data_IF_303226838135
#
_entry.id   IF_303226838135
#
_cell.length_a   1.000
_cell.length_b   1.000
_cell.length_c   1.000
_cell.angle_alpha   90.00
_cell.angle_beta   90.00
_cell.angle_gamma   90.00
#
_symmetry.space_group_name_H-M   'P 1'
#
loop_
_entity.id
_entity.type
_entity.pdbx_description
1 polymer ?
#
# COMPACT_ATOMS: atom_id res chain seq x y z
N UNK A 1 0.03 -2.08 10.52
CA UNK A 1 1.09 -1.46 9.76
C UNK A 1 1.23 -1.81 8.25
N UNK A 2 1.25 -0.76 7.54
CA UNK A 2 1.29 -0.76 6.08
C UNK A 2 2.56 -1.43 5.50
N UNK A 3 2.35 -2.38 5.09
CA UNK A 3 3.16 -3.19 4.14
C UNK A 3 4.80 -2.28 3.86
N UNK A 4 4.73 -1.62 2.81
CA UNK A 4 5.41 0.11 2.28
C UNK A 4 6.25 -0.08 2.97
N UNK A 5 5.94 0.51 4.36
CA UNK A 5 6.71 0.57 5.19
C UNK A 5 7.48 -0.21 5.85
N UNK A 6 7.20 -1.53 5.92
CA UNK A 6 7.47 -2.53 6.80
C UNK A 6 8.94 -3.25 5.44
N UNK A 7 8.34 -3.04 4.82
CA UNK A 7 9.37 -3.60 3.20
C UNK A 7 10.77 -2.25 3.22
N UNK A 8 10.73 -1.03 3.41
CA UNK A 8 11.41 -0.04 3.36
C UNK A 8 12.24 0.13 4.05
N UNK A 9 11.46 -0.15 5.45
CA UNK A 9 12.19 -0.29 7.07
C UNK A 9 13.44 -1.83 6.91
N UNK A 10 13.03 -2.75 6.36
CA UNK A 10 14.27 -4.04 6.12
C UNK A 10 14.69 -3.91 5.07
N UNK A 11 14.44 -3.54 3.70
CA UNK A 11 15.49 -2.58 3.27
C UNK A 11 16.47 -1.60 3.41
N UNK A 12 16.36 -0.82 3.95
CA UNK A 12 17.20 0.07 4.74
C UNK A 12 18.72 -0.66 5.66
N UNK A 13 17.71 -1.39 6.49
CA UNK A 13 18.39 -2.57 7.64
C UNK A 13 19.10 -3.40 6.99
N UNK A 14 19.01 -3.53 6.22
CA UNK A 14 20.01 -4.64 5.18
C UNK A 14 20.49 -4.53 4.43
N UNK A 15 20.59 -3.09 3.64
CA UNK A 15 21.55 -2.35 2.82
C UNK A 15 22.21 -1.14 3.55
N UNK A 16 22.17 -1.19 4.75
CA UNK A 16 22.61 -0.15 5.74
C UNK A 16 22.79 1.73 5.85
N UNK A 17 21.48 1.65 5.35
CA UNK A 17 21.21 3.14 4.91
C UNK A 17 20.07 3.57 4.49
N UNK A 18 19.37 4.66 4.19
CA UNK A 18 17.70 5.05 4.83
C UNK A 18 17.37 5.25 2.85
N UNK A 19 18.71 5.66 2.54
CA UNK A 19 18.12 5.78 0.98
C UNK A 19 18.38 4.51 -0.05
N UNK A 20 16.86 3.80 -0.55
CA UNK A 20 17.08 3.10 -1.17
C UNK A 20 17.87 3.21 -3.09
N UNK A 21 18.46 3.66 -3.21
CA UNK A 21 18.93 3.48 -4.67
C UNK A 21 19.42 2.90 -5.52
N UNK A 22 18.58 2.78 -6.98
CA UNK A 22 19.06 2.01 -7.43
C UNK A 22 17.37 -0.03 -7.11
N UNK A 23 16.82 0.72 -6.22
CA UNK A 23 15.88 -0.71 -5.88
C UNK A 23 14.12 0.16 -6.67
N UNK A 24 13.27 -0.95 -6.66
CA UNK A 24 11.38 -0.75 -6.64
C UNK A 24 11.29 -1.61 -6.28
N UNK A 25 9.52 -0.69 -5.50
CA UNK A 25 8.97 -1.52 -4.47
C UNK A 25 8.07 -1.76 -5.50
N UNK A 26 7.43 -3.10 -5.45
CA UNK A 26 6.29 -3.78 -5.71
C UNK A 26 4.93 -3.93 -4.67
N UNK A 27 3.95 -3.22 -4.87
CA UNK A 27 2.96 -3.56 -3.93
C UNK A 27 1.55 -3.69 -4.84
N UNK A 28 1.26 -4.30 -3.96
CA UNK A 28 -0.92 -4.71 -4.41
C UNK A 28 -1.21 -3.83 -4.53
N UNK A 29 -1.90 -2.66 -3.83
CA UNK A 29 -2.61 -1.44 -3.67
C UNK A 29 -1.83 -0.12 -4.02
N UNK A 30 -2.36 0.52 -4.81
CA UNK A 30 -1.66 1.89 -4.83
C UNK A 30 -1.23 2.53 -3.05
N UNK A 31 -0.02 3.02 -3.19
CA UNK A 31 0.52 3.67 -1.80
C UNK A 31 -0.36 4.96 -1.06
N UNK A 32 -0.53 4.92 0.17
CA UNK A 32 -1.24 6.04 0.58
C UNK A 32 -0.24 7.31 0.28
N UNK A 33 -1.25 8.19 0.80
CA UNK A 33 0.15 9.60 1.37
C UNK A 33 1.15 9.56 2.07
N UNK A 34 1.13 8.99 3.39
CA UNK A 34 1.99 8.19 4.45
C UNK A 34 3.04 7.34 3.18
N UNK A 35 3.02 6.22 2.99
CA UNK A 35 3.52 5.40 2.22
C UNK A 35 4.38 6.10 1.11
N UNK A 36 3.45 6.93 0.25
CA UNK A 36 4.03 7.52 -1.04
C UNK A 36 4.94 8.87 -0.69
N UNK A 37 4.78 9.30 0.40
CA UNK A 37 5.93 10.29 1.31
C UNK A 37 7.09 9.64 1.63
N UNK A 38 7.06 8.27 2.25
CA UNK A 38 8.39 7.53 2.50
C UNK A 38 8.93 6.59 1.19
N UNK A 39 8.72 6.62 0.14
CA UNK A 39 9.23 6.39 -0.76
C UNK A 39 10.06 7.45 -1.56
N UNK A 40 8.99 8.65 -1.22
CA UNK A 40 10.06 9.82 -1.70
C UNK A 40 11.35 10.41 -0.63
N UNK A 41 11.57 10.04 0.49
CA UNK A 41 12.10 9.87 1.69
C UNK A 41 13.60 8.84 1.11
N UNK A 42 12.86 7.62 1.08
CA UNK A 42 13.76 6.48 0.62
C UNK A 42 14.79 6.52 -0.88
N UNK A 43 14.35 7.36 -1.46
CA UNK A 43 14.41 7.88 -2.75
C UNK A 43 14.48 6.62 -3.64
N UNK A 44 13.36 5.72 -3.94
CA UNK A 44 13.14 4.66 -4.34
C UNK A 44 12.78 4.91 -6.21
N UNK A 45 13.57 4.18 -6.81
CA UNK A 45 13.85 4.76 -8.53
C UNK A 45 12.58 4.28 -9.08
N UNK A 46 11.67 2.94 -8.41
CA UNK A 46 10.74 2.49 -9.49
C UNK A 46 9.63 2.29 -8.45
N UNK A 47 8.30 2.67 -8.60
CA UNK A 47 7.17 1.94 -7.71
C UNK A 47 6.39 1.27 -8.56
N UNK A 48 5.86 0.37 -8.61
CA UNK A 48 4.71 -0.54 -9.01
C UNK A 48 3.74 -1.26 -8.11
N UNK A 49 2.41 -0.71 -8.79
CA UNK A 49 1.42 -1.38 -8.01
C UNK A 49 0.44 -1.73 -9.11
N UNK A 50 -0.16 -2.74 -8.74
CA UNK A 50 -1.43 -3.48 -9.01
C UNK A 50 -2.96 -2.79 -9.29
N UNK A 51 -2.98 -2.31 -8.41
CA UNK A 51 -4.69 -1.81 -8.31
C UNK A 51 -4.74 -0.31 -7.51
N UNK A 52 -5.42 0.76 -8.51
CA UNK A 52 -5.45 1.82 -7.72
C UNK A 52 -6.73 1.60 -6.67
N UNK A 53 -6.27 2.98 -5.66
CA UNK A 53 -7.14 2.77 -5.13
C UNK A 53 -7.62 4.22 -4.89
N UNK A 54 -9.20 4.19 -4.59
CA UNK A 54 -9.49 5.69 -5.86
C UNK A 54 -10.42 6.22 -4.23
N UNK A 55 -10.36 5.81 -3.06
CA UNK A 55 -10.56 6.73 -1.86
C UNK A 55 -9.06 7.13 -1.47
N UNK A 56 -7.65 6.82 -1.03
CA UNK A 56 -7.07 6.90 -0.45
C UNK A 56 -5.52 7.17 -1.53
N UNK A 57 -5.69 6.58 -2.92
CA UNK A 57 -3.86 6.56 -3.64
C UNK A 57 -3.64 7.75 -3.33
N UNK A 58 -2.43 7.88 -3.08
CA UNK A 58 -1.68 9.14 -3.70
C UNK A 58 -0.81 9.40 -4.29
N UNK A 59 -0.92 8.73 -5.44
CA UNK A 59 0.03 8.38 -6.88
C UNK A 59 -0.54 8.88 -7.96
N UNK A 60 -2.08 8.39 -8.44
CA UNK A 60 -2.74 8.91 -8.92
C UNK A 60 -3.70 8.91 -8.81
N UNK A 61 -4.42 8.24 -7.95
CA UNK A 61 -6.10 8.67 -7.88
C UNK A 61 -6.62 10.14 -7.25
N UNK A 62 -6.32 9.89 -5.70
CA UNK A 62 -6.84 11.00 -5.12
C UNK A 62 -5.99 11.88 -5.23
N UNK A 63 -4.72 11.87 -5.20
CA UNK A 63 -3.70 12.87 -5.43
C UNK A 63 -2.57 12.43 -6.42
N UNK A 64 -1.79 12.99 -6.53
CA UNK A 64 -0.63 12.94 -7.66
C UNK A 64 0.73 13.64 -6.76
N UNK A 65 1.22 12.74 -5.80
CA UNK A 65 1.88 13.16 -4.98
C UNK A 65 3.66 13.42 -5.89
N UNK A 66 3.98 12.31 -6.63
CA UNK A 66 5.06 11.93 -7.38
C UNK A 66 5.40 13.28 -8.68
N UNK A 67 3.73 14.44 -8.43
CA UNK A 67 4.17 15.21 -9.58
C UNK A 67 4.64 16.55 -9.26
N UNK A 68 4.46 16.84 -7.90
CA UNK A 68 4.67 17.84 -6.56
C UNK A 68 6.28 18.05 -7.08
N UNK A 69 7.08 19.14 -6.88
CA UNK A 69 8.39 19.89 -6.67
C UNK A 69 9.43 19.28 -5.75
N UNK A 70 9.30 18.32 -5.34
CA UNK A 70 10.48 17.50 -4.73
C UNK A 70 11.52 17.13 -5.00
N UNK A 71 12.56 16.95 -4.69
CA UNK A 71 14.08 16.88 -4.90
C UNK A 71 13.90 15.21 -5.87
N UNK A 72 12.87 14.38 -5.52
CA UNK A 72 12.65 13.34 -6.44
C UNK A 72 11.70 12.76 -6.68
N UNK A 73 11.31 11.89 -7.61
CA UNK A 73 10.62 11.79 -8.88
C UNK A 73 10.81 10.04 -9.14
N UNK A 74 10.19 9.45 -8.77
CA UNK A 74 10.01 7.62 -9.02
C UNK A 74 9.42 7.48 -9.93
N UNK A 75 9.88 6.48 -10.82
CA UNK A 75 9.42 5.90 -12.19
C UNK A 75 7.90 4.98 -11.62
N UNK A 76 6.85 5.07 -12.03
CA UNK A 76 5.62 4.91 -11.84
C UNK A 76 5.20 3.56 -12.88
N UNK A 77 4.92 2.71 -12.49
CA UNK A 77 4.22 1.41 -13.08
C UNK A 77 2.94 1.11 -12.42
N UNK A 78 1.70 1.35 -13.11
CA UNK A 78 0.75 1.12 -12.68
C UNK A 78 -0.22 0.18 -13.58
N UNK A 79 -0.97 -1.38 -12.85
CA UNK A 79 -1.78 -1.79 -13.71
C UNK A 79 -0.76 -3.67 -13.54
N UNK A 80 0.20 -3.78 -13.30
CA UNK A 80 0.85 -5.01 -13.07
C UNK A 80 -0.45 -5.75 -12.15
N UNK A 81 -0.66 -7.08 -12.54
CA UNK A 81 -1.40 -8.09 -12.55
C UNK A 81 -2.91 -7.56 -11.69
N UNK A 82 -3.33 -6.75 -12.21
CA UNK A 82 -4.20 -5.06 -11.54
C UNK A 82 -5.38 -6.40 -11.08
N UNK A 83 -5.93 -6.78 -12.14
CA UNK A 83 -7.16 -8.00 -11.65
C UNK A 83 -7.27 -9.11 -10.56
N UNK A 84 -5.60 -9.49 -10.55
CA UNK A 84 -5.78 -10.38 -9.75
C UNK A 84 -5.13 -9.74 -8.08
N UNK A 85 -4.60 -8.76 -7.85
CA UNK A 85 -4.35 -7.99 -6.86
C UNK A 85 -5.79 -7.35 -6.63
N UNK A 86 -6.65 -6.80 -7.31
CA UNK A 86 -7.88 -6.23 -7.01
C UNK A 86 -8.76 -7.22 -5.96
N UNK A 87 -8.86 -8.75 -6.93
CA UNK A 87 -9.71 -9.75 -6.07
C UNK A 87 -8.69 -10.40 -4.98
N UNK A 88 -7.66 -10.39 -4.64
CA UNK A 88 -7.14 -10.63 -3.29
C UNK A 88 -7.62 -9.63 -2.59
N UNK A 89 -7.67 -8.13 -2.40
CA UNK A 89 -8.00 -7.17 -1.44
C UNK A 89 -9.59 -7.65 -1.43
N UNK A 90 -10.39 -7.74 -2.37
CA UNK A 90 -11.94 -7.70 -2.19
C UNK A 90 -11.85 -9.13 -1.38
N UNK A 91 -11.29 -10.11 -1.63
CA UNK A 91 -11.31 -11.01 -1.16
C UNK A 91 -11.00 -10.98 0.94
N UNK A 92 -9.55 -10.67 1.22
CA UNK A 92 -8.94 -9.99 2.21
C UNK A 92 -10.30 -9.18 3.52
N UNK A 93 -10.89 -8.07 2.26
CA UNK A 93 -11.80 -7.11 2.94
C UNK A 93 -12.75 -8.35 3.40
N UNK A 94 -13.66 -8.75 2.69
CA UNK A 94 -14.61 -9.78 2.34
C UNK A 94 -14.47 -10.64 3.80
N UNK A 95 -13.28 -11.16 4.10
CA UNK A 95 -13.31 -12.36 5.30
C UNK A 95 -12.97 -10.93 6.47
N UNK A 96 -12.55 -9.77 6.32
CA UNK A 96 -12.38 -8.95 7.75
C UNK A 96 -14.09 -8.79 8.00
N UNK A 97 -14.30 -8.17 7.08
CA UNK A 97 -15.77 -7.56 7.72
C UNK A 97 -16.45 -9.18 8.08
N UNK A 98 -16.47 -10.08 7.45
CA UNK A 98 -17.23 -11.32 8.28
C UNK A 98 -16.91 -12.03 9.54
N UNK A 99 -15.28 -11.74 9.80
CA UNK A 99 -14.88 -11.69 11.36
C UNK A 99 -15.51 -10.36 12.32
N UNK A 100 -15.72 -9.49 12.09
CA UNK A 100 -15.71 -8.51 12.62
C UNK A 100 -17.15 -8.33 13.04
N UNK A 101 -17.74 -8.86 12.56
CA UNK A 101 -19.48 -9.35 12.56
C UNK A 101 -20.00 -10.38 13.32
N UNK A 102 -18.64 -11.30 13.12
CA UNK A 102 -18.87 -12.88 14.39
C UNK A 102 -18.46 -12.19 15.61
N UNK A 103 -17.52 -10.92 15.82
CA UNK A 103 -16.87 -10.99 16.68
C UNK A 103 -17.86 -10.07 17.43
N UNK A 104 -18.89 -9.36 16.82
CA UNK A 104 -19.26 -7.79 17.02
C UNK A 104 -21.21 -9.03 17.74
N UNK A 105 -20.81 -10.02 17.23
CA UNK A 105 -22.24 -10.79 17.62
C UNK A 105 -22.41 -11.39 18.83
N UNK A 106 -20.75 -12.17 19.10
CA UNK A 106 -20.16 -12.87 19.86
C UNK A 106 -20.15 -11.84 21.50
N UNK A 107 -19.44 -10.48 21.11
CA UNK A 107 -19.07 -9.33 21.99
C UNK A 107 -20.64 -9.05 22.57
N UNK A 108 -21.68 -8.73 21.98
CA UNK A 108 -23.14 -8.34 22.07
C UNK A 108 -23.56 -9.36 23.03
N UNK A 109 -23.75 -10.78 23.22
CA UNK A 109 -24.16 -11.62 23.65
C UNK A 109 -25.56 -11.94 22.56
N UNK A 110 -25.45 -11.83 21.59
CA UNK A 110 -27.07 -12.48 20.78
C UNK A 110 -26.96 -13.65 20.90
N UNK A 111 -28.09 -14.17 21.21
CA UNK A 111 -28.64 -15.60 21.15
C UNK A 111 -29.37 -16.03 20.04
N UNK A 112 -28.93 -17.03 19.10
CA UNK A 112 -29.97 -17.42 18.17
C UNK A 112 -30.58 -18.21 18.58
N UNK A 113 -31.51 -18.61 19.82
CA UNK A 113 -31.98 -19.81 20.35
C UNK A 113 -33.33 -19.16 20.37
#
# INVERSE_FOLDING_TARGET
AHAEIMAIDAASRTLGGWRLLDSALYVTLEPCPMCAGAILHARLEQVVYGTADPKGGAVDSVEQLFTLPYNWTPEVHAGLLQAECAQILRDFFRELRLKKQAEKIARNGISML
#
